data_IF_766234582835
#
_entry.id   IF_766234582835
#
_cell.length_a   1.000
_cell.length_b   1.000
_cell.length_c   1.000
_cell.angle_alpha   90.00
_cell.angle_beta   90.00
_cell.angle_gamma   90.00
#
_symmetry.space_group_name_H-M   'P 1'
#
loop_
_entity.id
_entity.type
_entity.pdbx_description
1 polymer ?
#
# COMPACT_ATOMS: atom_id res chain seq x y z
N UNK A 1 -57.82 -11.25 -59.07
CA UNK A 1 -59.11 -11.89 -58.39
C UNK A 1 -58.40 -13.12 -57.72
N UNK A 2 -58.71 -13.58 -56.62
CA UNK A 2 -60.16 -13.06 -56.03
C UNK A 2 -59.40 -12.06 -54.67
N UNK A 3 -60.16 -11.18 -54.56
CA UNK A 3 -60.42 -11.29 -53.27
C UNK A 3 -61.28 -11.81 -51.76
N UNK A 4 -61.13 -11.84 -51.01
CA UNK A 4 -61.95 -12.16 -49.64
C UNK A 4 -61.87 -10.66 -48.70
N UNK A 5 -62.95 -10.29 -48.61
CA UNK A 5 -63.56 -9.45 -47.37
C UNK A 5 -64.59 -10.25 -46.33
N UNK A 6 -64.04 -10.09 -45.15
CA UNK A 6 -65.32 -9.99 -44.46
C UNK A 6 -64.62 -10.49 -43.08
N UNK A 7 -65.09 -9.93 -41.63
CA UNK A 7 -65.30 -9.00 -41.07
C UNK A 7 -65.65 -8.65 -39.52
N UNK A 8 -65.03 -7.59 -39.19
CA UNK A 8 -65.57 -6.80 -37.74
C UNK A 8 -66.47 -7.33 -36.90
N UNK A 9 -66.53 -7.83 -35.73
CA UNK A 9 -67.03 -7.75 -34.35
C UNK A 9 -67.04 -8.55 -34.00
N UNK A 10 -66.00 -8.09 -32.18
CA UNK A 10 -67.26 -7.74 -31.23
C UNK A 10 -66.43 -9.29 -30.16
N UNK A 11 -65.98 -8.71 -28.88
CA UNK A 11 -65.98 -9.55 -27.77
C UNK A 11 -64.76 -8.47 -27.04
N UNK A 12 -65.04 -6.99 -25.92
CA UNK A 12 -65.35 -7.50 -24.59
C UNK A 12 -64.94 -8.18 -23.28
N UNK A 13 -63.51 -7.94 -23.35
CA UNK A 13 -63.07 -7.42 -21.93
C UNK A 13 -63.31 -8.72 -20.87
N UNK A 14 -61.79 -8.96 -20.75
CA UNK A 14 -61.47 -10.01 -19.72
C UNK A 14 -60.65 -9.20 -18.60
N UNK A 15 -60.70 -8.46 -17.58
CA UNK A 15 -60.11 -8.14 -16.86
C UNK A 15 -59.83 -9.35 -15.59
N UNK A 16 -58.40 -9.67 -15.66
CA UNK A 16 -58.81 -10.37 -14.46
C UNK A 16 -57.02 -10.83 -14.52
N UNK A 17 -56.64 -10.00 -13.04
CA UNK A 17 -55.47 -9.54 -12.82
C UNK A 17 -54.15 -10.68 -12.93
N UNK A 18 -53.43 -10.13 -13.17
CA UNK A 18 -51.82 -10.58 -13.21
C UNK A 18 -51.07 -9.90 -11.82
N UNK A 19 -51.05 -11.01 -10.77
CA UNK A 19 -50.40 -10.59 -9.72
C UNK A 19 -49.09 -9.74 -9.44
N UNK A 20 -49.73 -8.53 -9.11
CA UNK A 20 -48.28 -7.76 -8.44
C UNK A 20 -47.47 -8.56 -7.42
N UNK A 21 -46.22 -9.76 -7.95
CA UNK A 21 -45.77 -10.06 -7.25
C UNK A 21 -44.59 -8.91 -7.41
N UNK A 22 -44.92 -8.50 -6.12
CA UNK A 22 -43.66 -6.98 -5.27
C UNK A 22 -42.77 -8.46 -5.04
N UNK A 23 -41.41 -8.49 -5.96
CA UNK A 23 -40.28 -9.06 -5.59
C UNK A 23 -40.12 -8.31 -4.22
N UNK A 24 -40.14 -8.57 -3.45
CA UNK A 24 -38.42 -8.22 -2.18
C UNK A 24 -37.84 -8.72 -2.51
N UNK A 25 -36.80 -8.11 -3.24
CA UNK A 25 -35.46 -8.18 -3.04
C UNK A 25 -34.96 -7.67 -2.24
N UNK A 26 -34.55 -8.51 -1.31
CA UNK A 26 -33.65 -7.43 -0.16
C UNK A 26 -32.64 -6.73 -0.92
N UNK A 27 -32.82 -5.53 -1.10
CA UNK A 27 -31.72 -4.37 -0.61
C UNK A 27 -30.84 -5.25 0.13
N UNK A 28 -29.93 -5.43 -0.10
CA UNK A 28 -28.57 -5.42 0.54
C UNK A 28 -28.50 -3.99 0.43
N UNK A 29 -28.27 -3.33 1.47
CA UNK A 29 -27.77 -2.13 1.54
C UNK A 29 -25.96 -2.66 1.29
N UNK A 30 -25.41 -2.38 -0.08
CA UNK A 30 -24.11 -2.15 0.11
C UNK A 30 -23.48 -1.11 0.57
N UNK A 31 -23.57 -1.24 1.81
CA UNK A 31 -22.79 -0.15 2.28
C UNK A 31 -21.59 0.14 1.58
N UNK A 32 -21.58 0.96 0.12
CA UNK A 32 -20.94 1.48 -0.31
C UNK A 32 -19.44 2.46 1.01
N UNK A 33 -18.67 1.50 1.07
CA UNK A 33 -17.85 2.44 2.18
C UNK A 33 -17.24 3.64 0.90
N UNK A 34 -17.72 4.65 0.49
CA UNK A 34 -17.57 5.37 -0.26
C UNK A 34 -16.74 6.89 0.64
N UNK A 35 -16.42 6.47 1.91
CA UNK A 35 -15.05 7.38 2.49
C UNK A 35 -13.79 6.84 2.28
N UNK A 36 -12.74 7.55 2.60
CA UNK A 36 -11.53 7.06 2.58
C UNK A 36 -11.67 5.97 3.43
N UNK A 37 -10.63 4.77 3.57
CA UNK A 37 -10.92 3.35 4.03
C UNK A 37 -10.43 3.68 5.62
N UNK A 38 -9.34 4.78 6.06
CA UNK A 38 -8.76 5.36 7.02
C UNK A 38 -8.74 6.94 6.95
N UNK A 39 -9.88 7.56 7.28
CA UNK A 39 -9.39 9.04 7.77
C UNK A 39 -8.23 9.76 8.07
N UNK A 40 -7.68 9.04 9.39
CA UNK A 40 -6.49 9.67 10.05
C UNK A 40 -5.51 9.13 9.07
N UNK A 41 -5.48 7.67 8.53
CA UNK A 41 -4.33 7.89 7.56
C UNK A 41 -4.07 9.17 6.53
N UNK A 42 -4.91 9.59 6.14
CA UNK A 42 -5.19 10.29 4.89
C UNK A 42 -4.84 11.95 5.19
N UNK A 43 -5.28 12.04 6.62
CA UNK A 43 -4.89 13.32 6.98
C UNK A 43 -3.25 13.49 7.45
N UNK A 44 -2.58 12.26 8.01
CA UNK A 44 -0.95 12.02 7.96
C UNK A 44 -0.25 11.88 6.84
N UNK A 45 -1.50 11.47 6.05
CA UNK A 45 -0.30 11.32 4.67
C UNK A 45 -0.29 12.58 3.80
N UNK A 46 -1.54 13.54 3.92
CA UNK A 46 -1.76 14.58 3.20
C UNK A 46 -0.72 15.64 3.55
N UNK A 47 0.22 15.61 5.63
CA UNK A 47 0.59 16.01 6.10
C UNK A 47 2.27 16.11 5.55
N UNK A 48 2.80 14.54 6.00
CA UNK A 48 3.94 14.00 6.24
C UNK A 48 4.17 12.93 4.91
N UNK A 49 3.63 12.99 3.45
CA UNK A 49 4.28 12.52 2.47
C UNK A 49 4.13 13.46 1.71
N UNK A 50 5.41 13.38 1.24
CA UNK A 50 5.66 14.17 -0.13
C UNK A 50 4.88 13.55 -1.31
N UNK A 51 5.30 14.06 -2.31
CA UNK A 51 4.39 13.76 -3.97
C UNK A 51 5.44 12.86 -4.28
N UNK A 52 6.70 12.78 -4.03
CA UNK A 52 7.58 11.96 -4.77
C UNK A 52 7.57 10.36 -3.51
N UNK A 53 6.94 10.34 -2.60
CA UNK A 53 6.84 9.19 -1.33
C UNK A 53 7.76 9.96 -0.32
N UNK A 54 8.68 10.69 -0.64
CA UNK A 54 9.36 10.77 1.15
C UNK A 54 8.28 11.21 2.12
N UNK A 55 8.50 10.49 3.21
CA UNK A 55 8.27 10.66 4.86
C UNK A 55 9.26 11.78 5.07
N UNK A 56 8.28 13.08 5.58
CA UNK A 56 9.23 13.89 6.70
C UNK A 56 8.85 13.61 7.88
N UNK A 57 9.55 15.04 8.29
CA UNK A 57 9.49 14.85 9.77
C UNK A 57 9.71 13.71 10.84
N UNK A 58 9.96 12.58 10.07
CA UNK A 58 10.43 11.59 10.90
C UNK A 58 11.49 11.61 11.66
N UNK A 59 12.23 12.11 11.72
CA UNK A 59 13.18 13.01 12.82
C UNK A 59 13.13 14.16 13.00
N UNK A 60 14.14 13.89 14.78
CA UNK A 60 14.20 15.34 15.27
C UNK A 60 14.93 16.50 14.65
N UNK A 61 15.55 15.87 13.77
CA UNK A 61 16.39 16.81 12.73
C UNK A 61 15.44 17.53 11.64
N UNK A 62 14.91 18.66 12.13
CA UNK A 62 14.37 19.48 10.52
C UNK A 62 14.64 18.86 9.08
N UNK A 63 14.10 18.64 7.93
CA UNK A 63 14.44 18.41 6.70
C UNK A 63 14.98 16.80 6.97
N UNK A 64 14.83 15.86 7.85
CA UNK A 64 15.10 14.86 7.64
C UNK A 64 14.47 13.95 7.53
N UNK A 65 14.32 12.79 6.92
CA UNK A 65 13.78 11.17 6.72
C UNK A 65 14.35 10.25 7.39
N UNK A 66 13.32 9.21 7.96
CA UNK A 66 13.98 7.98 8.48
C UNK A 66 13.88 6.83 7.87
N UNK A 67 14.53 5.85 7.97
CA UNK A 67 14.19 4.32 7.26
C UNK A 67 12.60 3.89 7.92
N UNK A 68 12.63 4.59 9.34
CA UNK A 68 11.43 3.84 10.12
C UNK A 68 10.35 4.31 9.27
N UNK A 69 10.54 6.06 9.30
CA UNK A 69 8.80 6.60 9.23
C UNK A 69 9.08 6.26 8.02
N UNK A 70 9.48 6.00 6.75
CA UNK A 70 9.52 5.25 5.61
C UNK A 70 8.71 4.14 5.68
N UNK A 71 8.83 2.66 6.79
CA UNK A 71 8.32 1.83 6.99
C UNK A 71 7.25 1.35 7.50
N UNK A 72 7.07 2.93 8.04
CA UNK A 72 5.51 3.03 8.61
C UNK A 72 4.42 3.75 7.85
N UNK A 73 5.00 4.64 6.87
CA UNK A 73 4.26 4.78 5.98
C UNK A 73 4.12 3.90 4.98
N UNK A 74 4.65 2.95 4.63
CA UNK A 74 4.73 1.69 3.70
C UNK A 74 3.65 0.93 5.05
N UNK A 75 3.93 0.52 5.66
CA UNK A 75 2.53 -0.44 6.44
C UNK A 75 1.38 0.56 6.71
N UNK A 76 1.32 1.52 7.02
CA UNK A 76 -0.12 2.22 6.73
C UNK A 76 -1.06 2.12 5.53
N UNK A 77 -0.03 2.63 3.99
CA UNK A 77 -0.02 2.40 3.29
C UNK A 77 -1.07 0.87 2.84
N UNK A 78 0.06 0.11 2.93
CA UNK A 78 -0.78 -1.14 3.06
C UNK A 78 -2.27 -1.27 3.73
N UNK A 79 -2.24 -1.24 4.57
CA UNK A 79 -3.39 -1.36 6.16
C UNK A 79 -4.71 -0.86 5.06
N UNK A 80 -4.01 0.44 4.56
CA UNK A 80 -5.33 1.70 4.19
C UNK A 80 -5.43 0.98 2.22
N UNK A 81 -5.10 -0.31 1.91
CA UNK A 81 -5.23 -0.27 0.85
C UNK A 81 -4.63 0.92 -0.22
N UNK A 82 -4.11 1.60 0.11
CA UNK A 82 -3.68 2.72 -0.90
C UNK A 82 -2.80 2.43 -1.67
N UNK A 83 -2.58 1.76 -2.64
CA UNK A 83 -1.64 1.11 -3.65
C UNK A 83 -0.24 2.36 -4.24
N UNK A 84 -0.91 3.16 -4.93
CA UNK A 84 -0.66 4.03 -5.53
C UNK A 84 0.89 4.84 -4.51
N UNK A 85 0.08 5.33 -3.07
CA UNK A 85 0.99 5.86 -1.99
C UNK A 85 2.00 4.75 -1.86
N UNK A 86 2.05 3.64 -1.44
CA UNK A 86 2.29 2.43 -0.91
C UNK A 86 3.97 2.55 -1.85
N UNK A 87 3.42 3.02 -3.43
CA UNK A 87 4.42 2.83 -4.57
C UNK A 87 5.78 3.81 -4.78
N UNK A 88 4.83 5.00 -4.20
CA UNK A 88 5.80 6.10 -4.18
C UNK A 88 6.70 6.23 -2.99
N UNK A 89 6.29 5.52 -1.77
CA UNK A 89 7.00 5.35 -0.36
C UNK A 89 8.03 4.41 -0.83
N UNK A 90 7.60 3.20 -1.73
CA UNK A 90 9.01 2.32 -1.96
C UNK A 90 9.87 2.45 -2.83
N UNK A 91 9.14 3.24 -3.90
CA UNK A 91 10.50 3.72 -5.36
C UNK A 91 10.96 4.63 -4.76
N UNK A 92 10.68 5.45 -3.51
CA UNK A 92 11.49 6.65 -2.86
C UNK A 92 12.55 6.57 -2.27
N UNK A 93 11.97 4.58 -1.06
CA UNK A 93 12.95 4.60 0.01
C UNK A 93 14.55 3.75 -0.95
N UNK A 94 13.84 2.73 -2.31
CA UNK A 94 14.86 2.36 -2.67
C UNK A 94 15.80 3.09 -3.72
N UNK A 95 15.07 4.55 -4.11
CA UNK A 95 15.96 5.39 -4.89
C UNK A 95 17.26 6.34 -3.98
N UNK A 96 16.22 6.54 -2.73
CA UNK A 96 17.31 7.69 -1.91
C UNK A 96 18.09 6.56 -0.65
N UNK A 97 17.48 5.94 0.12
CA UNK A 97 17.79 5.26 0.96
C UNK A 97 19.03 3.99 0.82
N UNK A 98 19.16 3.21 -0.26
CA UNK A 98 19.35 2.38 -0.32
C UNK A 98 21.13 2.79 -1.05
N UNK A 99 21.50 3.61 -1.47
CA UNK A 99 22.58 4.17 -2.36
C UNK A 99 23.14 4.26 -3.64
N UNK A 100 24.11 3.79 -3.91
CA UNK A 100 24.69 3.05 -5.04
C UNK A 100 24.46 1.82 -5.74
N UNK A 101 24.44 1.02 -4.57
CA UNK A 101 23.99 -0.75 -4.88
C UNK A 101 22.96 -1.17 -4.07
N UNK A 102 21.38 -0.78 -4.61
CA UNK A 102 20.27 -0.91 -4.29
C UNK A 102 20.21 -2.84 -3.53
N UNK A 103 21.07 -3.46 -4.56
CA UNK A 103 20.64 -5.05 -4.88
C UNK A 103 21.22 -6.04 -3.45
N UNK A 104 22.48 -4.98 -2.52
CA UNK A 104 23.40 -5.52 -1.92
C UNK A 104 23.22 -4.80 -0.82
N UNK A 105 22.47 -3.93 -0.49
CA UNK A 105 22.49 -2.67 1.23
C UNK A 105 20.93 -2.68 1.22
N UNK A 106 21.22 -2.44 2.56
CA UNK A 106 20.02 -2.10 3.61
C UNK A 106 19.69 -0.34 3.32
N UNK A 107 18.57 -0.13 3.11
CA UNK A 107 18.22 1.73 3.52
C UNK A 107 19.15 2.06 4.72
N UNK A 108 20.02 2.79 4.48
CA UNK A 108 20.45 3.87 5.21
C UNK A 108 19.17 4.50 5.97
N UNK A 109 19.78 4.86 7.68
CA UNK A 109 18.76 5.30 8.46
C UNK A 109 18.39 6.32 8.54
N UNK A 110 18.96 7.55 8.00
CA UNK A 110 18.73 8.64 7.93
C UNK A 110 18.88 9.55 6.80
N UNK A 111 18.09 10.04 6.02
CA UNK A 111 18.17 11.05 4.63
C UNK A 111 17.42 12.58 4.97
N UNK A 112 18.59 13.31 4.74
CA UNK A 112 18.19 14.65 4.53
C UNK A 112 19.09 15.68 4.04
N UNK A 113 18.77 16.96 4.32
CA UNK A 113 19.65 18.17 4.28
C UNK A 113 21.12 18.20 5.03
N UNK A 114 22.01 17.98 4.73
CA UNK A 114 23.32 18.18 5.44
C UNK A 114 24.09 19.56 5.77
N UNK A 115 25.23 19.69 7.13
CA UNK A 115 25.33 20.98 7.02
C UNK A 115 26.06 21.81 6.03
N UNK A 116 26.49 20.82 4.82
CA UNK A 116 26.73 21.36 3.56
C UNK A 116 25.92 21.69 2.80
N UNK A 117 24.63 21.44 3.19
CA UNK A 117 23.58 22.14 2.03
C UNK A 117 22.84 21.29 1.41
N UNK A 118 23.71 19.90 1.45
CA UNK A 118 23.38 18.79 0.07
C UNK A 118 22.38 18.15 0.78
N UNK A 119 21.57 17.38 0.20
CA UNK A 119 20.32 16.33 -0.08
C UNK A 119 20.86 15.04 -0.59
N UNK A 120 20.94 14.33 0.19
CA UNK A 120 21.84 13.00 0.48
C UNK A 120 21.57 12.48 1.47
N UNK A 121 21.84 10.71 1.79
CA UNK A 121 22.06 10.08 2.72
C UNK A 121 22.75 10.57 3.64
N UNK A 122 22.39 11.11 4.84
CA UNK A 122 23.06 11.44 5.67
C UNK A 122 23.93 10.28 6.82
N UNK A 123 23.21 9.06 7.12
CA UNK A 123 23.53 7.81 7.49
C UNK A 123 23.48 6.64 6.71
N UNK A 124 24.62 6.01 6.47
CA UNK A 124 24.71 4.68 5.84
C UNK A 124 24.29 3.46 6.59
N UNK A 125 24.22 3.78 7.47
CA UNK A 125 23.62 2.23 8.45
C UNK A 125 22.19 2.30 8.39
N UNK A 126 22.17 0.70 9.11
CA UNK A 126 20.36 0.90 8.59
C UNK A 126 19.72 0.43 9.86
N UNK A 127 18.67 0.65 10.48
CA UNK A 127 17.85 -0.02 11.35
C UNK A 127 17.16 -0.78 11.21
N UNK A 128 17.23 -2.37 11.75
CA UNK A 128 16.90 -3.36 11.47
C UNK A 128 15.47 -3.28 11.54
N UNK A 129 15.00 -2.93 12.43
CA UNK A 129 13.49 -2.22 13.19
C UNK A 129 12.76 -1.83 11.90
N UNK A 130 12.76 -0.76 11.00
CA UNK A 130 12.66 -0.35 9.82
C UNK A 130 13.01 -1.44 8.71
N UNK A 131 14.03 -2.03 8.65
CA UNK A 131 14.41 -2.78 7.36
C UNK A 131 13.49 -4.05 7.34
N UNK A 132 12.97 -4.58 8.97
CA UNK A 132 11.78 -5.91 9.11
C UNK A 132 10.89 -5.58 8.86
N UNK A 133 10.14 -4.20 8.76
CA UNK A 133 8.59 -3.33 8.67
C UNK A 133 8.65 -3.35 6.57
N UNK A 134 9.69 -2.69 6.30
CA UNK A 134 9.76 -2.59 5.01
C UNK A 134 9.72 -3.81 4.11
N UNK A 135 10.52 -4.99 4.82
CA UNK A 135 10.43 -6.50 4.38
C UNK A 135 9.13 -7.05 4.21
N UNK A 136 8.57 -6.90 5.61
CA UNK A 136 7.12 -7.28 6.36
C UNK A 136 5.90 -6.81 4.91
N UNK A 137 5.89 -5.24 5.16
CA UNK A 137 4.69 -4.22 4.03
C UNK A 137 5.14 -5.26 2.80
N UNK A 138 6.45 -5.06 2.22
CA UNK A 138 6.43 -5.81 0.69
C UNK A 138 6.46 -7.15 0.47
N UNK A 139 6.35 -8.14 1.40
CA UNK A 139 5.81 -9.43 1.65
C UNK A 139 4.32 -9.46 1.55
N UNK A 140 3.55 -8.77 2.48
CA UNK A 140 2.33 -8.51 2.61
C UNK A 140 1.29 -7.52 1.09
N UNK A 141 2.22 -6.44 0.75
CA UNK A 141 1.38 -6.10 -0.38
C UNK A 141 1.60 -7.43 -1.50
N UNK A 142 2.94 -8.06 -1.27
CA UNK A 142 2.92 -8.64 -2.86
C UNK A 142 1.97 -9.91 -2.97
N UNK A 143 1.70 -10.32 -1.30
CA UNK A 143 0.61 -11.42 -1.44
C UNK A 143 -1.29 -10.91 -1.69
N UNK A 144 -1.32 -9.64 -1.45
CA UNK A 144 -2.34 -8.61 -0.84
C UNK A 144 -3.01 -8.38 -2.41
N UNK A 145 -1.70 -7.40 -3.13
CA UNK A 145 -2.36 -6.76 -4.76
C UNK A 145 -1.66 -8.03 -5.58
N UNK A 146 -0.98 -8.99 -5.25
CA UNK A 146 -0.60 -10.09 -6.21
C UNK A 146 0.33 -9.73 -7.40
N UNK A 147 1.44 -9.06 -6.33
CA UNK A 147 2.16 -7.77 -7.11
C UNK A 147 4.00 -7.99 -7.19
N UNK A 148 4.44 -9.40 -7.73
CA UNK A 148 5.89 -10.23 -7.50
C UNK A 148 7.33 -9.50 -7.08
N UNK A 149 6.88 -8.72 -7.86
CA UNK A 149 8.57 -7.58 -7.78
C UNK A 149 8.28 -7.49 -6.68
N UNK A 150 7.31 -7.24 -5.66
CA UNK A 150 7.65 -6.40 -4.28
C UNK A 150 8.31 -7.76 -3.19
N UNK A 151 7.62 -9.08 -3.75
CA UNK A 151 8.03 -9.96 -3.07
C UNK A 151 9.91 -10.73 -3.46
N UNK A 152 10.13 -10.00 -4.84
CA UNK A 152 11.59 -10.48 -5.00
C UNK A 152 12.42 -9.37 -4.33
N UNK A 153 11.98 -7.78 -4.05
CA UNK A 153 12.65 -6.93 -3.39
C UNK A 153 12.83 -7.51 -1.76
N UNK A 154 11.59 -7.76 -1.23
CA UNK A 154 11.66 -7.83 0.13
C UNK A 154 12.57 -8.82 0.56
N UNK A 155 12.53 -9.91 -0.23
CA UNK A 155 13.47 -11.54 -0.41
C UNK A 155 15.33 -11.22 -0.76
N UNK A 156 15.40 -10.22 -1.38
CA UNK A 156 16.72 -9.26 -1.95
C UNK A 156 17.02 -8.47 -0.11
N UNK A 157 16.22 -7.85 0.25
CA UNK A 157 16.19 -7.59 1.52
C UNK A 157 16.30 -8.48 2.94
N UNK A 158 15.54 -9.24 2.79
CA UNK A 158 15.77 -10.32 4.22
C UNK A 158 16.81 -11.17 3.65
N UNK A 159 17.68 -11.31 2.44
CA UNK A 159 18.68 -12.26 2.49
C UNK A 159 19.65 -10.98 3.25
N UNK A 160 19.86 -9.85 2.43
CA UNK A 160 20.58 -9.25 3.55
C UNK A 160 20.68 -8.85 4.90
N UNK A 161 20.18 -8.76 5.77
CA UNK A 161 19.59 -8.73 7.09
C UNK A 161 20.06 -10.14 7.79
N UNK A 162 19.69 -11.29 6.75
CA UNK A 162 20.39 -12.60 7.50
C UNK A 162 21.65 -12.62 7.53
N UNK A 163 22.30 -12.28 6.39
CA UNK A 163 23.60 -11.87 5.66
C UNK A 163 24.50 -11.24 7.32
N UNK A 164 23.60 -10.08 7.16
CA UNK A 164 24.49 -8.50 8.03
C UNK A 164 24.10 -8.27 9.29
N UNK A 165 22.92 -9.03 9.49
CA UNK A 165 22.16 -7.90 11.39
C UNK A 165 22.20 -9.70 11.84
N UNK A 166 21.88 -10.86 11.39
CA UNK A 166 21.83 -12.14 12.63
C UNK A 166 22.71 -11.99 12.93
N UNK A 167 23.32 -12.55 14.08
CA UNK A 167 24.30 -12.88 14.75
C UNK A 167 24.25 -14.00 16.13
N UNK A 168 25.08 -14.69 16.42
CA UNK A 168 24.94 -15.84 17.51
C UNK A 168 25.68 -15.25 18.54
N UNK A 169 25.15 -14.88 19.37
CA UNK A 169 25.85 -14.31 20.88
C UNK A 169 25.63 -15.97 21.46
N UNK A 170 26.90 -15.50 22.50
CA UNK A 170 27.72 -16.47 23.54
C UNK A 170 26.15 -16.63 24.09
N UNK A 171 25.66 -17.75 24.79
CA UNK A 171 24.58 -17.66 25.89
C UNK A 171 23.14 -17.38 25.29
N UNK A 172 23.20 -16.52 24.27
CA UNK A 172 21.69 -16.27 24.18
C UNK A 172 21.31 -16.98 22.81
N UNK A 173 22.25 -17.02 21.83
CA UNK A 173 21.89 -17.68 20.41
C UNK A 173 21.76 -16.88 19.09
N UNK A 174 20.67 -16.93 18.19
CA UNK A 174 20.57 -16.23 17.37
C UNK A 174 19.56 -14.99 17.61
N UNK A 175 20.42 -13.74 16.91
CA UNK A 175 19.81 -12.19 17.70
C UNK A 175 19.77 -11.71 16.40
N UNK A 176 19.10 -10.11 16.06
CA UNK A 176 18.98 -9.50 15.31
C UNK A 176 19.55 -8.10 16.22
N UNK A 177 20.96 -7.49 15.30
CA UNK A 177 21.37 -6.78 15.59
C UNK A 177 20.11 -5.75 15.46
N UNK A 178 20.51 -3.97 16.07
CA UNK A 178 19.89 -3.15 15.88
C UNK A 178 20.14 -2.10 14.42
#
# INVERSE_FOLDING_TARGET
MPTLVINLRRAVGWMTGVLASATLTPALAASTCDGPAWPFWQDYATRYVQADGRMLESSLKANHSTSEGQSYGMLFALVANDRARFDTLWTWTAENMTGADPRTRLPGWLWGQGEDGSWKLQDANSASDADLWIIYALLEAARIWQHPAYRNDALALLKTVEARLVVNLPGLGKMLLP
#
